data_IF_440835224589
#
_entry.id   IF_440835224589
#
_cell.length_a   1.000
_cell.length_b   1.000
_cell.length_c   1.000
_cell.angle_alpha   90.00
_cell.angle_beta   90.00
_cell.angle_gamma   90.00
#
_symmetry.space_group_name_H-M   'P 1'
#
loop_
_entity.id
_entity.type
_entity.pdbx_description
1 polymer ?
#
# COMPACT_ATOMS: atom_id res chain seq x y z
N UNK A 1 5.17 -29.30 -136.09
CA UNK A 1 5.00 -30.45 -135.97
C UNK A 1 5.34 -31.34 -137.21
N UNK A 2 6.68 -32.47 -137.68
CA UNK A 2 6.46 -33.22 -138.67
C UNK A 2 5.62 -33.95 -138.06
N UNK A 3 5.12 -34.20 -139.62
CA UNK A 3 3.82 -35.60 -139.69
C UNK A 3 5.32 -36.95 -140.13
N UNK A 4 5.02 -37.39 -139.60
CA UNK A 4 5.50 -39.12 -139.78
C UNK A 4 4.92 -39.48 -141.52
N UNK A 5 6.07 -39.97 -142.25
CA UNK A 5 5.74 -39.91 -143.81
C UNK A 5 4.32 -41.77 -143.33
N UNK A 6 3.94 -41.97 -143.97
CA UNK A 6 2.51 -43.00 -144.16
C UNK A 6 3.30 -44.52 -144.15
N UNK A 7 4.80 -44.68 -144.78
CA UNK A 7 5.25 -45.56 -144.83
C UNK A 7 6.80 -45.61 -143.81
N UNK A 8 6.61 -44.99 -142.75
CA UNK A 8 7.42 -45.13 -141.82
C UNK A 8 7.59 -47.09 -140.72
N UNK A 9 8.59 -47.09 -141.77
CA UNK A 9 9.05 -48.64 -141.18
C UNK A 9 8.78 -48.86 -139.81
N UNK A 10 8.93 -47.67 -138.90
CA UNK A 10 8.91 -48.20 -137.43
C UNK A 10 7.40 -48.32 -137.16
N UNK A 11 6.73 -47.77 -137.62
CA UNK A 11 4.78 -47.21 -137.41
C UNK A 11 4.17 -48.93 -138.25
N UNK A 12 4.71 -49.16 -139.22
CA UNK A 12 4.32 -50.29 -139.87
C UNK A 12 4.55 -51.34 -139.30
N UNK A 13 5.65 -51.59 -138.65
CA UNK A 13 6.05 -52.61 -137.92
C UNK A 13 5.52 -52.58 -136.61
N UNK A 14 4.94 -51.87 -135.59
CA UNK A 14 4.19 -51.58 -134.85
C UNK A 14 2.65 -52.20 -134.76
N UNK A 15 1.97 -51.59 -136.37
CA UNK A 15 0.76 -51.68 -136.47
C UNK A 15 0.36 -53.21 -137.23
N UNK A 16 1.19 -53.68 -137.73
CA UNK A 16 1.37 -55.36 -137.81
C UNK A 16 1.78 -56.27 -136.96
N UNK A 17 2.65 -55.92 -135.74
CA UNK A 17 2.47 -56.65 -134.51
C UNK A 17 1.21 -56.65 -133.36
N UNK A 18 0.53 -57.69 -133.94
CA UNK A 18 -0.84 -58.08 -133.01
C UNK A 18 -0.74 -58.03 -131.23
N UNK A 19 0.06 -58.60 -131.21
CA UNK A 19 0.43 -58.15 -129.56
C UNK A 19 0.76 -56.83 -129.41
N UNK A 20 1.23 -56.38 -129.67
CA UNK A 20 1.97 -54.72 -129.89
C UNK A 20 0.56 -53.79 -129.78
N UNK A 21 -0.31 -54.22 -130.73
CA UNK A 21 -1.30 -53.51 -130.73
C UNK A 21 -2.58 -53.94 -129.77
N UNK A 22 -2.61 -55.14 -129.15
CA UNK A 22 -3.60 -55.59 -127.65
C UNK A 22 -2.48 -55.27 -126.77
N UNK A 23 -1.43 -55.09 -126.34
CA UNK A 23 -0.99 -54.92 -125.06
C UNK A 23 0.52 -54.37 -124.99
N UNK A 24 0.80 -53.95 -125.90
CA UNK A 24 2.19 -52.51 -126.01
C UNK A 24 2.58 -52.06 -124.63
N UNK A 25 3.20 -52.90 -123.71
CA UNK A 25 3.47 -51.94 -122.82
C UNK A 25 4.92 -51.61 -122.85
N UNK A 26 5.19 -50.26 -122.76
CA UNK A 26 7.21 -50.15 -122.51
C UNK A 26 7.34 -50.01 -121.07
N UNK A 27 7.71 -51.59 -120.87
CA UNK A 27 8.11 -51.64 -119.42
C UNK A 27 9.63 -51.22 -118.99
N UNK A 28 10.48 -50.30 -119.61
CA UNK A 28 11.41 -49.79 -119.37
C UNK A 28 10.92 -48.23 -119.05
N UNK A 29 10.23 -47.89 -119.75
CA UNK A 29 9.45 -46.55 -119.10
C UNK A 29 8.95 -46.73 -117.44
N UNK A 30 7.99 -48.39 -117.74
CA UNK A 30 7.12 -48.54 -116.54
C UNK A 30 8.24 -48.88 -115.41
N UNK A 31 9.35 -49.43 -115.31
CA UNK A 31 10.67 -49.53 -114.84
C UNK A 31 10.50 -47.74 -114.14
N UNK A 32 11.11 -47.16 -115.20
CA UNK A 32 11.54 -46.06 -114.94
C UNK A 32 10.80 -45.61 -113.75
N UNK A 33 9.25 -45.16 -113.86
CA UNK A 33 8.03 -44.42 -113.29
C UNK A 33 7.93 -45.39 -111.96
N UNK A 34 8.38 -46.63 -111.82
CA UNK A 34 8.38 -47.34 -110.54
C UNK A 34 9.12 -46.90 -109.20
N UNK A 35 10.64 -46.97 -110.63
CA UNK A 35 11.72 -46.35 -109.34
C UNK A 35 11.63 -45.26 -108.99
N UNK A 36 11.02 -44.28 -109.85
CA UNK A 36 10.97 -42.48 -109.62
C UNK A 36 9.95 -42.60 -108.13
N UNK A 37 8.62 -43.37 -108.90
CA UNK A 37 8.04 -43.59 -107.35
C UNK A 37 7.84 -43.81 -105.67
N UNK A 38 9.22 -45.30 -106.38
CA UNK A 38 10.14 -45.39 -104.99
C UNK A 38 10.96 -44.44 -104.28
N UNK A 39 11.69 -43.57 -104.98
CA UNK A 39 12.83 -42.48 -104.52
C UNK A 39 11.94 -41.24 -104.00
N UNK A 40 10.33 -41.11 -104.82
CA UNK A 40 9.62 -40.16 -104.43
C UNK A 40 9.37 -40.57 -102.92
N UNK A 41 8.78 -41.76 -103.10
CA UNK A 41 8.25 -42.47 -101.20
C UNK A 41 9.28 -42.37 -100.24
N UNK A 42 10.26 -43.01 -100.51
CA UNK A 42 12.15 -43.12 -99.95
C UNK A 42 12.00 -41.68 -99.21
N UNK A 43 12.19 -40.46 -100.22
CA UNK A 43 12.24 -39.01 -100.11
C UNK A 43 11.45 -38.56 -99.05
N UNK A 44 10.44 -38.85 -99.34
CA UNK A 44 8.94 -38.27 -98.49
C UNK A 44 9.01 -39.15 -97.03
N UNK A 45 9.32 -40.46 -96.68
CA UNK A 45 9.48 -40.78 -95.80
C UNK A 45 10.70 -40.71 -94.71
N UNK A 46 12.05 -39.97 -95.49
CA UNK A 46 13.18 -39.33 -95.18
C UNK A 46 12.77 -37.72 -94.46
N UNK A 47 11.82 -37.41 -95.02
CA UNK A 47 11.61 -35.77 -94.54
C UNK A 47 10.53 -36.09 -93.64
N UNK A 48 9.70 -36.99 -93.54
CA UNK A 48 9.04 -37.37 -92.18
C UNK A 48 9.81 -37.83 -91.02
N UNK A 49 10.35 -38.73 -91.19
CA UNK A 49 11.52 -39.25 -90.30
C UNK A 49 12.68 -37.65 -89.35
N UNK A 50 12.90 -36.96 -90.81
CA UNK A 50 13.93 -35.75 -90.26
C UNK A 50 12.82 -34.69 -89.69
N UNK A 51 11.84 -34.73 -90.09
CA UNK A 51 10.98 -33.86 -89.55
C UNK A 51 10.29 -33.92 -88.07
N UNK A 52 9.75 -35.46 -87.85
CA UNK A 52 9.99 -36.11 -86.62
C UNK A 52 11.16 -35.97 -85.55
N UNK A 53 12.50 -35.99 -86.25
CA UNK A 53 13.65 -36.39 -85.24
C UNK A 53 13.40 -34.58 -84.65
N UNK A 54 13.62 -33.71 -85.45
CA UNK A 54 13.31 -31.90 -85.34
C UNK A 54 12.47 -31.74 -84.86
N UNK A 55 10.73 -32.36 -85.07
CA UNK A 55 10.23 -31.84 -83.70
C UNK A 55 10.27 -32.82 -81.93
N UNK A 56 11.05 -34.02 -81.91
CA UNK A 56 11.31 -34.56 -80.97
C UNK A 56 12.39 -33.45 -80.29
N UNK A 57 13.62 -33.30 -81.11
CA UNK A 57 14.08 -32.61 -80.64
C UNK A 57 13.85 -31.25 -79.95
N UNK A 58 13.09 -30.34 -80.76
CA UNK A 58 12.25 -29.45 -80.10
C UNK A 58 11.28 -29.30 -78.87
N UNK A 59 10.65 -30.59 -78.80
CA UNK A 59 9.78 -31.02 -77.66
C UNK A 59 10.77 -31.29 -76.48
N UNK A 60 11.75 -31.93 -76.89
CA UNK A 60 12.97 -32.35 -75.51
C UNK A 60 13.59 -30.71 -74.84
N UNK A 61 14.07 -29.94 -75.88
CA UNK A 61 14.23 -28.65 -75.31
C UNK A 61 13.33 -27.73 -75.02
N UNK A 62 11.94 -27.78 -75.18
CA UNK A 62 11.09 -27.17 -74.60
C UNK A 62 10.93 -27.84 -72.97
N UNK A 63 10.68 -29.12 -73.28
CA UNK A 63 11.01 -29.60 -71.81
C UNK A 63 11.79 -29.65 -70.75
N UNK A 64 12.99 -29.39 -71.41
CA UNK A 64 14.13 -28.60 -70.89
C UNK A 64 14.35 -27.48 -70.00
N UNK A 65 13.77 -26.63 -71.07
CA UNK A 65 13.53 -25.49 -70.32
C UNK A 65 12.51 -25.09 -69.64
N UNK A 66 11.15 -26.18 -69.55
CA UNK A 66 10.37 -25.86 -68.88
C UNK A 66 10.58 -26.23 -67.37
N UNK A 67 11.39 -27.40 -67.52
CA UNK A 67 12.22 -27.62 -66.14
C UNK A 67 13.32 -26.87 -65.07
N UNK A 68 13.94 -26.56 -66.32
CA UNK A 68 14.78 -25.22 -65.42
C UNK A 68 14.36 -24.24 -65.11
N UNK A 69 13.40 -23.88 -65.86
CA UNK A 69 12.11 -22.56 -65.23
C UNK A 69 11.62 -22.59 -64.31
N UNK A 70 10.62 -24.01 -64.24
CA UNK A 70 10.09 -24.48 -62.85
C UNK A 70 11.45 -24.82 -61.56
N UNK A 71 12.75 -25.11 -61.75
CA UNK A 71 13.88 -25.20 -60.82
C UNK A 71 13.92 -23.53 -60.67
N UNK A 72 14.51 -22.71 -60.84
CA UNK A 72 14.69 -21.40 -60.87
C UNK A 72 14.05 -20.79 -60.29
N UNK A 73 12.16 -20.96 -60.20
CA UNK A 73 11.36 -20.59 -59.60
C UNK A 73 11.27 -21.65 -58.27
N UNK A 74 11.42 -22.37 -58.30
CA UNK A 74 11.69 -22.85 -56.61
C UNK A 74 13.06 -22.61 -55.92
N UNK A 75 14.23 -22.43 -56.65
CA UNK A 75 15.19 -21.72 -55.74
C UNK A 75 15.27 -20.24 -55.60
N UNK A 76 14.14 -19.26 -56.11
CA UNK A 76 13.81 -17.95 -55.71
C UNK A 76 12.79 -18.43 -54.06
N UNK A 77 11.90 -19.57 -54.20
CA UNK A 77 11.24 -19.39 -53.70
C UNK A 77 11.73 -20.10 -52.65
N UNK A 78 12.32 -20.83 -52.46
CA UNK A 78 13.07 -21.08 -50.90
C UNK A 78 14.26 -19.59 -50.77
N UNK A 79 14.59 -18.98 -51.60
CA UNK A 79 15.68 -17.75 -51.00
C UNK A 79 14.86 -16.66 -50.21
N UNK A 80 13.56 -16.64 -51.02
CA UNK A 80 12.46 -15.68 -50.43
C UNK A 80 12.30 -16.15 -48.88
N UNK A 81 11.88 -17.53 -48.85
CA UNK A 81 11.47 -17.87 -47.38
C UNK A 81 12.36 -18.16 -46.60
N UNK A 82 13.98 -18.67 -46.81
CA UNK A 82 14.81 -18.32 -45.81
C UNK A 82 14.77 -16.65 -45.20
N UNK A 83 14.59 -15.63 -46.22
CA UNK A 83 14.61 -14.42 -45.90
C UNK A 83 13.82 -13.89 -45.28
N UNK A 84 12.47 -14.33 -45.16
CA UNK A 84 11.16 -14.46 -44.74
C UNK A 84 11.52 -14.62 -43.02
N UNK A 85 11.94 -15.68 -42.82
CA UNK A 85 12.11 -16.63 -41.48
C UNK A 85 13.46 -15.65 -40.94
N UNK A 86 14.29 -15.51 -41.60
CA UNK A 86 14.97 -14.53 -40.73
C UNK A 86 14.55 -13.22 -40.20
N UNK A 87 13.88 -12.51 -41.16
CA UNK A 87 13.41 -11.48 -40.87
C UNK A 87 12.45 -11.20 -39.61
N UNK A 88 11.66 -12.60 -39.62
CA UNK A 88 10.83 -13.10 -38.59
C UNK A 88 11.40 -13.27 -37.20
N UNK A 89 12.56 -13.72 -37.33
CA UNK A 89 13.23 -14.15 -35.70
C UNK A 89 14.49 -12.60 -35.67
N UNK A 90 14.71 -11.81 -36.23
CA UNK A 90 14.94 -10.64 -35.58
C UNK A 90 14.16 -9.79 -35.14
N UNK A 91 12.89 -9.53 -36.08
CA UNK A 91 11.31 -8.49 -35.37
C UNK A 91 11.55 -9.53 -34.03
N UNK A 92 11.05 -10.82 -33.73
CA UNK A 92 10.63 -11.66 -32.42
C UNK A 92 11.85 -10.99 -31.66
N UNK A 93 13.12 -10.91 -32.06
CA UNK A 93 13.89 -10.40 -30.91
C UNK A 93 13.95 -9.17 -30.41
N UNK A 94 13.83 -8.10 -31.14
CA UNK A 94 13.77 -6.80 -31.30
C UNK A 94 12.14 -7.10 -30.57
N UNK A 95 11.21 -7.43 -30.63
CA UNK A 95 10.24 -7.21 -29.66
C UNK A 95 10.64 -7.61 -28.44
N UNK A 96 11.62 -8.73 -28.05
CA UNK A 96 11.91 -9.30 -26.80
C UNK A 96 12.73 -8.04 -26.22
N UNK A 97 13.92 -7.66 -27.14
CA UNK A 97 14.57 -6.54 -26.07
C UNK A 97 13.24 -5.31 -25.53
N UNK A 98 12.91 -4.61 -26.68
CA UNK A 98 11.78 -3.64 -26.50
C UNK A 98 11.16 -4.04 -25.04
N UNK A 99 10.75 -5.09 -24.92
CA UNK A 99 9.38 -5.33 -24.05
C UNK A 99 10.33 -5.45 -22.72
N UNK A 100 11.49 -6.17 -22.62
CA UNK A 100 12.41 -5.95 -21.35
C UNK A 100 12.65 -5.03 -21.35
N UNK A 101 13.26 -3.98 -21.96
CA UNK A 101 13.62 -2.47 -21.79
C UNK A 101 12.12 -1.77 -21.37
N UNK A 102 10.84 -2.27 -21.49
CA UNK A 102 9.78 -1.18 -21.12
C UNK A 102 9.31 -1.94 -19.65
N UNK A 103 9.86 -3.37 -19.43
CA UNK A 103 9.54 -3.95 -17.84
C UNK A 103 10.26 -3.29 -17.23
N UNK A 104 11.72 -3.10 -17.48
CA UNK A 104 12.51 -2.43 -17.13
C UNK A 104 12.65 -0.62 -16.42
N UNK A 105 12.16 -0.69 -17.33
CA UNK A 105 11.86 1.36 -17.20
C UNK A 105 10.48 1.24 -16.41
N UNK A 106 9.32 0.54 -16.26
CA UNK A 106 8.34 0.15 -15.27
C UNK A 106 8.86 -0.11 -14.00
N UNK A 107 9.63 -0.76 -13.75
CA UNK A 107 10.37 -1.47 -12.68
C UNK A 107 11.25 -0.20 -11.90
N UNK A 108 11.80 0.88 -12.65
CA UNK A 108 12.71 1.94 -12.01
C UNK A 108 11.50 2.97 -11.75
N UNK A 109 10.18 3.06 -12.27
CA UNK A 109 9.49 4.12 -12.15
C UNK A 109 9.16 3.83 -10.83
N UNK A 110 8.58 2.63 -11.19
CA UNK A 110 7.60 2.07 -9.38
C UNK A 110 8.55 1.86 -8.26
N UNK A 111 9.74 2.01 -8.38
CA UNK A 111 11.11 2.00 -7.56
C UNK A 111 11.00 3.65 -6.70
N UNK A 112 11.17 4.20 -8.17
CA UNK A 112 10.94 5.45 -8.03
C UNK A 112 9.94 6.05 -7.26
N UNK A 113 8.82 6.30 -7.41
CA UNK A 113 7.52 5.99 -6.87
C UNK A 113 7.42 5.86 -5.38
N UNK A 114 8.14 4.49 -4.71
CA UNK A 114 7.78 3.96 -3.56
C UNK A 114 8.98 4.50 -2.78
N UNK A 115 9.94 5.49 -3.69
CA UNK A 115 10.98 6.02 -2.91
C UNK A 115 10.55 7.63 -2.84
N UNK A 116 10.30 7.62 -3.45
CA UNK A 116 9.06 9.39 -3.70
C UNK A 116 8.85 9.66 -1.80
N UNK A 117 9.29 10.48 -1.13
CA UNK A 117 9.30 11.18 0.00
C UNK A 117 7.25 11.61 -0.09
N UNK A 118 6.86 12.14 -0.76
CA UNK A 118 5.17 12.13 -1.27
C UNK A 118 4.51 11.24 -0.95
N UNK A 119 4.82 9.89 -1.81
CA UNK A 119 3.94 8.92 -1.41
C UNK A 119 4.07 8.01 -0.08
N UNK A 120 5.54 8.00 0.23
CA UNK A 120 5.84 7.15 1.54
C UNK A 120 5.64 7.86 2.97
N UNK A 121 5.12 9.21 2.55
CA UNK A 121 4.81 10.46 4.02
C UNK A 121 6.08 10.25 4.60
N UNK A 122 7.53 10.27 4.48
CA UNK A 122 8.95 10.74 4.55
C UNK A 122 8.71 11.64 6.03
N UNK A 123 8.71 11.56 7.38
CA UNK A 123 8.96 12.57 7.71
C UNK A 123 10.48 13.43 8.20
N UNK A 124 11.74 13.06 7.51
CA UNK A 124 12.56 13.61 6.46
C UNK A 124 11.92 15.12 5.78
N UNK A 125 10.85 15.00 5.75
CA UNK A 125 10.03 16.32 4.48
C UNK A 125 10.24 17.38 5.24
N UNK A 126 9.74 17.19 6.66
CA UNK A 126 9.03 18.76 7.20
C UNK A 126 10.46 18.99 7.70
N UNK A 127 11.81 18.52 7.97
CA UNK A 127 13.10 19.41 8.80
C UNK A 127 13.39 20.19 7.54
N UNK A 128 13.33 21.29 8.21
CA UNK A 128 14.03 23.00 7.19
C UNK A 128 15.50 22.51 7.40
N UNK A 129 15.58 23.65 6.44
CA UNK A 129 17.12 23.85 5.85
C UNK A 129 17.92 24.39 6.66
N UNK A 130 16.78 25.91 7.73
CA UNK A 130 17.97 26.79 8.13
C UNK A 130 18.11 25.72 9.36
N UNK A 131 17.56 25.42 10.30
CA UNK A 131 17.09 24.73 11.65
C UNK A 131 17.14 23.38 11.65
N UNK A 132 17.68 22.56 12.78
CA UNK A 132 17.96 21.31 13.10
C UNK A 132 16.23 21.10 14.03
N UNK A 133 16.17 22.22 14.73
CA UNK A 133 14.77 22.16 15.48
C UNK A 133 13.66 23.04 14.83
N UNK A 134 13.98 23.28 14.24
CA UNK A 134 12.70 24.01 12.93
C UNK A 134 11.79 22.86 12.19
N UNK A 135 10.72 23.34 11.65
CA UNK A 135 9.91 22.20 11.01
C UNK A 135 9.26 23.03 10.16
N UNK A 136 9.12 22.64 8.86
CA UNK A 136 8.62 23.14 7.77
C UNK A 136 6.93 23.91 7.86
N UNK A 137 6.68 24.75 8.15
CA UNK A 137 5.00 24.65 8.17
C UNK A 137 4.21 23.78 7.53
N UNK A 138 4.24 24.00 5.75
CA UNK A 138 3.71 23.33 4.78
C UNK A 138 3.49 21.50 5.06
N UNK A 139 4.87 21.11 5.51
CA UNK A 139 4.97 19.69 5.50
C UNK A 139 4.96 18.78 7.07
N UNK A 140 4.56 19.55 8.17
CA UNK A 140 4.07 19.50 9.38
C UNK A 140 3.16 18.56 9.64
N UNK A 141 3.36 17.05 10.20
CA UNK A 141 2.25 15.92 10.30
C UNK A 141 2.11 15.70 11.31
N UNK A 142 2.42 16.61 12.19
CA UNK A 142 1.76 15.89 13.71
C UNK A 142 3.24 15.53 14.13
N UNK A 143 3.50 15.63 15.89
CA UNK A 143 4.43 14.94 16.67
C UNK A 143 5.23 13.50 16.12
N UNK A 144 6.40 13.61 16.43
CA UNK A 144 6.68 12.00 16.48
C UNK A 144 6.91 11.33 18.14
N UNK A 145 7.05 10.21 17.48
CA UNK A 145 6.45 9.21 18.75
C UNK A 145 7.12 9.57 20.19
N UNK A 146 8.53 9.84 20.03
CA UNK A 146 9.26 10.26 21.07
C UNK A 146 8.51 11.62 21.67
N UNK A 147 8.25 12.59 20.77
CA UNK A 147 7.68 13.52 21.72
C UNK A 147 6.39 12.93 22.39
N UNK A 148 5.65 12.47 21.47
CA UNK A 148 4.73 11.95 22.33
C UNK A 148 4.37 10.95 23.43
N UNK A 149 5.72 9.93 23.44
CA UNK A 149 5.89 9.57 24.59
C UNK A 149 6.30 10.86 25.46
N UNK A 150 7.07 11.54 25.26
CA UNK A 150 7.90 12.27 26.39
C UNK A 150 6.64 13.15 27.04
N UNK A 151 5.25 13.92 26.27
CA UNK A 151 3.71 14.21 26.94
C UNK A 151 3.51 13.36 28.03
N UNK A 152 3.15 12.55 27.51
CA UNK A 152 2.64 10.62 28.41
C UNK A 152 3.57 10.62 29.47
N UNK A 153 4.89 10.59 29.43
CA UNK A 153 5.69 10.51 30.30
C UNK A 153 5.29 11.98 31.78
N UNK A 154 5.67 13.49 30.94
CA UNK A 154 5.35 14.34 31.65
C UNK A 154 3.81 14.89 32.79
N UNK A 155 2.81 13.55 31.51
CA UNK A 155 1.50 13.67 32.00
C UNK A 155 0.91 12.46 33.32
N UNK A 156 2.10 11.54 33.06
CA UNK A 156 2.51 10.97 34.28
C UNK A 156 3.09 11.60 35.54
N UNK A 157 3.96 12.02 35.63
CA UNK A 157 4.24 12.45 36.58
C UNK A 157 4.27 13.61 37.11
N UNK A 158 3.10 14.55 36.44
CA UNK A 158 2.57 15.71 36.97
C UNK A 158 1.32 15.10 37.72
N UNK A 159 0.52 13.91 37.42
CA UNK A 159 -0.52 13.23 38.11
C UNK A 159 -0.11 12.60 39.65
N UNK A 160 1.31 11.90 39.71
CA UNK A 160 2.10 11.83 40.61
C UNK A 160 2.37 12.57 41.38
N UNK A 161 3.14 13.40 41.19
CA UNK A 161 2.88 15.05 41.76
C UNK A 161 2.27 15.56 42.63
N UNK A 162 0.81 15.86 41.81
CA UNK A 162 -0.83 15.85 42.29
C UNK A 162 -1.26 15.09 43.44
N UNK A 163 -0.76 14.02 42.87
CA UNK A 163 -1.75 13.10 44.40
C UNK A 163 -0.45 12.93 45.61
N UNK A 164 1.10 13.14 45.32
CA UNK A 164 2.03 13.34 46.43
C UNK A 164 1.07 14.64 47.27
N UNK A 165 1.08 15.65 46.37
CA UNK A 165 0.57 16.96 46.89
C UNK A 165 -0.60 17.26 48.05
N UNK A 166 -1.76 16.20 47.66
CA UNK A 166 -3.02 15.78 48.29
C UNK A 166 -3.00 15.35 49.20
N UNK A 167 -2.09 14.35 49.09
CA UNK A 167 -1.43 13.53 50.72
C UNK A 167 -1.00 14.49 51.02
N UNK A 168 0.09 15.20 51.43
CA UNK A 168 0.30 15.92 52.20
C UNK A 168 -0.44 16.94 52.80
N UNK A 169 -1.20 17.46 52.10
CA UNK A 169 -2.34 18.38 52.54
C UNK A 169 -3.18 17.81 53.44
N UNK A 170 -3.29 16.50 53.31
CA UNK A 170 -4.47 16.00 53.81
C UNK A 170 -3.68 15.49 55.53
N UNK A 171 -2.61 14.90 55.23
CA UNK A 171 -1.49 14.59 56.42
C UNK A 171 -1.33 16.18 57.52
N UNK A 172 -1.15 17.74 57.02
CA UNK A 172 -1.59 18.81 57.40
C UNK A 172 -2.44 19.18 58.10
N UNK A 173 -3.24 18.66 57.52
CA UNK A 173 -4.99 18.88 58.14
C UNK A 173 -5.39 18.30 58.84
N UNK A 174 -4.93 17.11 58.99
CA UNK A 174 -5.35 15.97 59.91
C UNK A 174 -4.23 16.40 61.60
N UNK A 175 -3.18 16.47 60.75
CA UNK A 175 -2.00 17.15 62.19
C UNK A 175 -2.94 18.42 63.13
N UNK A 176 -3.39 19.35 62.04
CA UNK A 176 -4.14 20.49 62.45
C UNK A 176 -5.19 19.96 63.53
N UNK A 177 -5.79 19.49 63.03
CA UNK A 177 -7.38 18.37 63.73
C UNK A 177 -6.67 17.75 65.28
N UNK A 178 -5.73 16.92 65.42
CA UNK A 178 -5.98 16.90 66.16
C UNK A 178 -4.74 17.74 67.43
N UNK A 179 -3.91 18.37 66.81
CA UNK A 179 -3.15 19.79 67.40
C UNK A 179 -4.34 20.29 68.33
N UNK A 180 -5.91 20.54 67.31
CA UNK A 180 -6.49 21.40 67.58
C UNK A 180 -7.40 20.56 68.91
N UNK A 181 -7.86 19.53 68.90
CA UNK A 181 -8.28 18.75 69.65
C UNK A 181 -7.36 18.75 70.94
N UNK A 182 -6.10 18.52 71.04
CA UNK A 182 -5.47 18.62 72.31
C UNK A 182 -5.59 19.49 73.16
N UNK A 183 -5.56 20.66 72.21
CA UNK A 183 -5.84 21.91 72.81
C UNK A 183 -7.49 22.43 73.60
N UNK A 184 -8.39 22.47 72.82
CA UNK A 184 -9.90 21.93 73.07
C UNK A 184 -9.57 21.14 74.15
N UNK A 185 -9.10 19.69 74.57
CA UNK A 185 -9.13 19.18 75.80
C UNK A 185 -8.24 19.54 76.56
N UNK A 186 -7.37 20.53 76.84
CA UNK A 186 -6.95 21.10 77.69
C UNK A 186 -7.46 22.16 78.19
N UNK A 187 -7.97 22.98 77.48
CA UNK A 187 -8.73 23.71 77.99
C UNK A 187 -10.19 23.08 78.99
N UNK A 188 -10.92 22.51 78.25
CA UNK A 188 -11.88 21.90 79.28
C UNK A 188 -11.00 21.56 80.48
N UNK A 189 -10.49 20.88 80.55
CA UNK A 189 -9.89 20.40 81.58
C UNK A 189 -9.11 21.96 82.50
N UNK A 190 -8.78 22.68 82.10
CA UNK A 190 -8.50 23.78 82.79
C UNK A 190 -9.38 24.21 83.69
N UNK A 191 -10.74 24.61 82.94
CA UNK A 191 -12.15 24.96 82.83
C UNK A 191 -12.87 23.85 83.98
N UNK A 192 -12.93 22.92 83.98
CA UNK A 192 -12.89 22.25 85.09
C UNK A 192 -12.26 22.61 86.42
N UNK A 193 -11.11 22.19 85.98
CA UNK A 193 -10.23 22.95 87.72
C UNK A 193 -10.56 23.56 88.04
N UNK A 194 -10.89 24.93 87.41
CA UNK A 194 -11.18 26.32 87.72
C UNK A 194 -12.49 26.07 88.23
N UNK A 195 -13.42 25.69 88.32
CA UNK A 195 -14.85 25.47 88.26
C UNK A 195 -14.81 24.73 89.87
N UNK A 196 -14.19 23.55 89.63
CA UNK A 196 -13.91 22.62 91.04
C UNK A 196 -13.47 23.84 92.34
N UNK A 197 -12.07 24.39 91.98
CA UNK A 197 -11.57 25.19 92.62
C UNK A 197 -12.54 26.50 93.03
N UNK A 198 -13.51 27.10 92.67
CA UNK A 198 -14.21 27.98 92.60
C UNK A 198 -15.45 27.05 93.44
N UNK A 199 -16.22 26.33 93.37
CA UNK A 199 -16.53 25.69 94.13
C UNK A 199 -16.04 25.39 95.43
N UNK A 200 -15.01 25.04 95.68
CA UNK A 200 -14.34 24.48 96.92
C UNK A 200 -14.02 25.69 98.03
N UNK A 201 -14.26 27.07 97.32
CA UNK A 201 -13.63 28.61 97.87
C UNK A 201 -14.73 28.67 98.21
N UNK A 202 -15.88 28.61 97.38
CA UNK A 202 -17.05 29.34 97.60
C UNK A 202 -17.74 28.54 99.07
N UNK A 203 -17.76 27.27 98.77
CA UNK A 203 -18.02 26.54 100.34
C UNK A 203 -17.30 26.85 101.88
N UNK A 204 -15.76 27.41 101.71
CA UNK A 204 -15.07 27.59 102.81
C UNK A 204 -15.88 29.08 102.77
N UNK A 205 -15.76 29.93 101.86
CA UNK A 205 -16.57 31.23 102.07
C UNK A 205 -17.48 31.38 102.93
N UNK A 206 -18.44 30.35 102.29
CA UNK A 206 -20.11 29.95 103.01
C UNK A 206 -19.74 29.57 104.83
N UNK A 207 -19.11 28.83 105.01
CA UNK A 207 -18.78 27.82 106.00
C UNK A 207 -18.20 29.29 107.26
N UNK A 208 -17.07 29.89 106.70
CA UNK A 208 -16.86 31.42 107.67
C UNK A 208 -17.98 32.37 107.67
N UNK A 209 -18.39 32.52 106.95
CA UNK A 209 -20.20 33.88 106.90
C UNK A 209 -21.05 32.75 107.77
N UNK A 210 -20.96 31.57 107.63
CA UNK A 210 -22.15 30.67 109.14
C UNK A 210 -21.21 30.84 110.62
N UNK A 211 -20.19 30.69 110.50
CA UNK A 211 -19.03 30.67 111.73
C UNK A 211 -19.26 31.99 112.21
N UNK A 212 -18.94 33.11 111.39
CA UNK A 212 -18.99 34.35 111.46
C UNK A 212 -20.40 34.91 111.94
N UNK A 213 -21.21 34.53 111.53
CA UNK A 213 -22.84 35.01 111.99
C UNK A 213 -23.39 34.29 113.28
N UNK A 214 -22.63 33.00 113.20
CA UNK A 214 -22.84 32.23 114.67
C UNK A 214 -22.07 33.20 115.84
N UNK A 215 -20.91 33.56 115.60
CA UNK A 215 -19.97 34.77 116.59
C UNK A 215 -20.77 35.68 116.87
N UNK A 216 -21.16 36.60 116.00
CA UNK A 216 -21.74 37.26 115.92
C UNK A 216 -23.17 37.13 116.82
N UNK A 217 -23.91 36.48 116.67
CA UNK A 217 -25.44 35.89 117.19
C UNK A 217 -24.46 35.83 118.60
N UNK A 218 -23.41 35.12 118.72
CA UNK A 218 -22.88 35.00 120.52
C UNK A 218 -22.28 36.22 121.16
N UNK A 219 -21.91 36.76 120.69
CA UNK A 219 -21.46 38.23 120.38
C UNK A 219 -22.62 39.28 121.23
N UNK A 220 -23.47 39.55 120.40
CA UNK A 220 -24.77 40.57 120.25
C UNK A 220 -25.51 39.64 121.49
N UNK A 221 -25.95 38.73 121.72
CA UNK A 221 -26.67 37.92 122.88
C UNK A 221 -25.59 38.06 124.36
N UNK A 222 -24.29 38.38 124.65
CA UNK A 222 -23.65 38.42 125.34
C UNK A 222 -23.95 40.16 125.73
N UNK A 223 -23.58 41.28 124.45
CA UNK A 223 -23.69 42.94 124.78
C UNK A 223 -24.78 42.91 125.38
N UNK A 224 -26.02 42.45 124.64
CA UNK A 224 -27.13 42.38 125.32
C UNK A 224 -27.03 42.09 127.03
N UNK A 225 -26.90 41.03 127.25
CA UNK A 225 -26.56 41.20 128.50
C UNK A 225 -25.78 42.37 129.60
N UNK A 226 -24.47 42.26 129.07
CA UNK A 226 -23.79 43.65 129.50
C UNK A 226 -24.71 45.00 129.69
N UNK A 227 -25.48 45.16 128.49
CA UNK A 227 -26.35 46.85 128.41
C UNK A 227 -26.95 46.89 129.01
N UNK A 228 -27.90 45.43 129.61
CA UNK A 228 -29.27 45.59 130.11
C UNK A 228 -29.20 45.84 131.47
N UNK A 229 -29.53 46.97 132.03
CA UNK A 229 -29.18 47.14 133.32
C UNK A 229 -30.24 46.29 134.15
N UNK A 230 -29.97 45.31 135.43
CA UNK A 230 -30.60 44.81 135.82
C UNK A 230 -31.54 45.60 136.81
N UNK A 231 -32.68 46.15 136.62
CA UNK A 231 -33.40 47.06 138.05
C UNK A 231 -32.99 45.82 139.14
N UNK A 232 -31.84 46.06 139.75
CA UNK A 232 -32.01 45.71 140.98
C UNK A 232 -33.18 45.27 141.89
N UNK A 233 -33.76 44.50 142.52
CA UNK A 233 -34.71 44.65 144.06
C UNK A 233 -34.59 45.49 144.81
N UNK A 234 -33.71 46.40 145.38
CA UNK A 234 -33.24 47.11 145.73
C UNK A 234 -33.49 48.24 145.51
N UNK A 235 -33.59 48.37 144.21
CA UNK A 235 -34.42 49.86 143.51
C UNK A 235 -35.56 50.12 144.18
N UNK A 236 -36.44 48.72 144.08
CA UNK A 236 -37.81 49.07 144.11
C UNK A 236 -38.14 49.45 145.77
N UNK A 237 -37.05 48.80 146.70
CA UNK A 237 -37.51 48.89 148.27
C UNK A 237 -37.08 50.24 148.25
N UNK A 238 -36.80 51.12 147.63
CA UNK A 238 -36.53 52.61 148.00
C UNK A 238 -37.86 53.04 148.04
N UNK A 239 -39.08 52.91 147.00
CA UNK A 239 -39.95 53.48 146.60
C UNK A 239 -41.16 53.43 147.98
N UNK A 240 -41.11 53.03 148.68
CA UNK A 240 -41.71 53.00 150.03
C UNK A 240 -41.30 52.74 151.64
N UNK A 241 -40.26 52.78 151.51
CA UNK A 241 -39.27 52.98 152.53
C UNK A 241 -39.89 54.50 153.73
N UNK A 242 -40.06 55.25 153.08
CA UNK A 242 -40.44 56.25 153.74
C UNK A 242 -41.89 56.85 153.94
N UNK A 243 -42.59 57.08 154.76
CA UNK A 243 -43.60 57.14 155.43
C UNK A 243 -44.55 58.74 155.93
N UNK A 244 -43.54 59.54 154.59
CA UNK A 244 -43.75 61.04 154.79
C UNK A 244 -45.03 61.69 153.86
#
# INVERSE_FOLDING_TARGET
MKRLPNDDAARLQAVHDEKYLHMGVDTVALGCQVSEHRLREAAAAQRDRDAASVQQAAAAAAAAAAEAAVAERRAAARTLLLEQQRQAVEAAARVRVSRAQALGADDRELAAAAADPMLNEHAGTAASALSATRVRRDHWKGMNDGQLAAVRAGQAAQAAASRRAAQALAEQEAARVAATHLVASALAQEQAQAAALRATTAKHVLDDQLQQAREKRARDAALCRLYTNPVRPEYFAQFEASHR
#
